data_IF_951927075222
#
_entry.id   IF_951927075222
#
_cell.length_a   1.000
_cell.length_b   1.000
_cell.length_c   1.000
_cell.angle_alpha   90.00
_cell.angle_beta   90.00
_cell.angle_gamma   90.00
#
_symmetry.space_group_name_H-M   'P 1'
#
loop_
_entity.id
_entity.type
_entity.pdbx_description
1 polymer ?
#
# COMPACT_ATOMS: atom_id res chain seq x y z
N UNK A 1 -17.19 -31.88 -11.28
CA UNK A 1 -16.86 -31.58 -11.99
C UNK A 1 -16.70 -30.11 -11.89
N UNK A 2 -17.14 -29.20 -10.84
CA UNK A 2 -16.94 -27.96 -11.26
C UNK A 2 -16.67 -26.78 -9.94
N UNK A 3 -16.11 -27.79 -9.05
CA UNK A 3 -15.26 -27.13 -8.17
C UNK A 3 -13.81 -26.29 -9.27
N UNK A 4 -12.79 -27.36 -10.01
CA UNK A 4 -11.85 -27.30 -10.45
C UNK A 4 -12.10 -25.88 -11.62
N UNK A 5 -12.93 -25.29 -11.58
CA UNK A 5 -13.48 -24.15 -12.31
C UNK A 5 -13.09 -23.20 -11.74
N UNK A 6 -13.92 -23.11 -10.64
CA UNK A 6 -13.79 -22.09 -9.40
C UNK A 6 -12.28 -21.72 -8.72
N UNK A 7 -11.58 -22.34 -8.62
CA UNK A 7 -10.16 -22.10 -8.43
C UNK A 7 -9.42 -21.84 -9.91
N UNK A 8 -9.73 -22.03 -10.80
CA UNK A 8 -8.64 -21.49 -12.23
C UNK A 8 -9.21 -19.99 -12.11
N UNK A 9 -10.68 -19.43 -11.92
CA UNK A 9 -10.96 -18.43 -11.85
C UNK A 9 -10.56 -17.13 -10.69
N UNK A 10 -10.06 -18.06 -9.16
CA UNK A 10 -9.53 -16.88 -8.62
C UNK A 10 -8.35 -16.63 -9.12
N UNK A 11 -7.26 -18.19 -9.61
CA UNK A 11 -5.72 -17.87 -9.97
C UNK A 11 -5.51 -17.08 -10.72
N UNK A 12 -6.53 -16.60 -11.59
CA UNK A 12 -6.55 -15.43 -13.09
C UNK A 12 -6.68 -14.49 -12.65
N UNK A 13 -7.51 -14.30 -11.24
CA UNK A 13 -8.09 -12.71 -10.52
C UNK A 13 -6.62 -12.37 -9.82
N UNK A 14 -6.31 -13.35 -9.26
CA UNK A 14 -5.12 -13.17 -8.16
C UNK A 14 -3.88 -12.64 -9.04
N UNK A 15 -3.24 -13.35 -10.51
CA UNK A 15 -2.38 -13.04 -11.53
C UNK A 15 -2.65 -11.63 -12.06
N UNK A 16 -3.69 -11.22 -12.22
CA UNK A 16 -4.21 -10.13 -13.00
C UNK A 16 -3.84 -9.16 -11.91
N UNK A 17 -3.77 -8.96 -10.96
CA UNK A 17 -3.13 -8.01 -9.62
C UNK A 17 -2.28 -7.76 -9.07
N UNK A 18 -1.77 -8.99 -8.81
CA UNK A 18 -0.20 -9.51 -8.25
C UNK A 18 0.45 -9.03 -9.40
N UNK A 19 0.69 -9.28 -10.92
CA UNK A 19 1.76 -9.23 -11.84
C UNK A 19 1.87 -7.64 -11.80
N UNK A 20 0.86 -6.64 -12.35
CA UNK A 20 0.89 -5.06 -12.53
C UNK A 20 1.18 -4.68 -11.42
N UNK A 21 0.83 -4.88 -9.72
CA UNK A 21 1.39 -4.41 -8.58
C UNK A 21 3.08 -4.81 -9.05
N UNK A 22 3.43 -5.90 -9.24
CA UNK A 22 5.00 -6.25 -9.25
C UNK A 22 5.68 -5.11 -10.03
N UNK A 23 4.83 -5.02 -11.37
CA UNK A 23 5.45 -4.06 -12.07
C UNK A 23 5.85 -2.60 -11.69
N UNK A 24 4.24 -2.25 -11.13
CA UNK A 24 4.45 -0.90 -10.35
C UNK A 24 5.44 -0.67 -8.94
N UNK A 25 5.56 -2.23 -8.51
CA UNK A 25 6.59 -1.69 -7.31
C UNK A 25 7.98 -1.86 -8.08
N UNK A 26 8.45 -2.61 -9.09
CA UNK A 26 9.73 -2.27 -9.39
C UNK A 26 10.04 -1.08 -10.16
N UNK A 27 8.53 -0.06 -10.93
CA UNK A 27 9.19 1.29 -11.51
C UNK A 27 8.91 2.07 -10.60
N UNK A 28 8.81 1.61 -9.21
CA UNK A 28 8.60 2.65 -7.88
C UNK A 28 9.82 2.55 -7.11
N UNK A 29 10.28 1.32 -7.05
CA UNK A 29 11.99 1.31 -6.65
C UNK A 29 12.20 1.92 -7.33
N UNK A 30 12.47 1.87 -8.87
CA UNK A 30 13.63 2.63 -10.37
C UNK A 30 13.54 3.74 -10.11
N UNK A 31 12.34 4.56 -9.87
CA UNK A 31 11.96 5.79 -9.38
C UNK A 31 12.67 6.00 -8.23
N UNK A 32 12.77 5.55 -7.13
CA UNK A 32 13.71 6.00 -6.38
C UNK A 32 14.87 5.91 -6.21
N UNK A 33 15.47 4.66 -6.76
CA UNK A 33 16.62 4.81 -6.90
C UNK A 33 17.44 5.61 -7.81
N UNK A 34 16.77 6.23 -9.05
CA UNK A 34 17.17 7.02 -9.52
C UNK A 34 16.66 8.64 -8.77
N UNK A 35 16.09 8.64 -7.78
CA UNK A 35 15.78 10.28 -7.23
C UNK A 35 16.76 9.98 -5.95
N UNK A 36 17.23 8.57 -5.63
CA UNK A 36 18.00 8.49 -4.64
C UNK A 36 19.64 8.82 -5.59
N UNK A 37 20.23 8.13 -6.72
CA UNK A 37 21.54 9.19 -6.78
C UNK A 37 21.31 10.16 -7.80
N UNK A 38 20.45 10.90 -7.83
CA UNK A 38 20.40 12.40 -8.18
C UNK A 38 19.99 12.92 -6.81
N UNK A 39 20.22 12.48 -5.85
CA UNK A 39 19.66 13.53 -4.56
C UNK A 39 21.04 12.92 -3.66
N UNK A 40 22.15 12.30 -4.17
CA UNK A 40 23.09 11.78 -3.49
C UNK A 40 23.35 13.43 -3.24
N UNK A 41 23.85 14.46 -3.80
CA UNK A 41 24.40 16.05 -3.65
C UNK A 41 23.16 16.95 -2.60
N UNK A 42 21.82 16.67 -2.85
CA UNK A 42 21.10 17.42 -1.95
C UNK A 42 20.77 16.91 -1.12
N UNK A 43 22.04 17.24 0.00
CA UNK A 43 21.08 17.04 1.76
C UNK A 43 20.71 15.76 2.53
N UNK A 44 21.31 14.74 2.40
CA UNK A 44 20.65 13.73 4.03
C UNK A 44 19.65 13.86 4.60
N UNK A 45 19.51 15.89 4.98
CA UNK A 45 18.66 16.38 6.14
C UNK A 45 17.36 16.27 5.23
N UNK A 46 16.52 16.51 3.36
CA UNK A 46 15.73 16.17 2.82
C UNK A 46 14.73 14.62 2.88
N UNK A 47 15.55 13.34 3.28
CA UNK A 47 15.43 12.08 3.63
C UNK A 47 14.28 12.19 4.76
N UNK A 48 15.23 12.50 5.35
CA UNK A 48 14.37 12.61 7.10
C UNK A 48 13.31 13.55 6.97
N UNK A 49 12.77 14.51 6.38
CA UNK A 49 11.57 15.04 6.27
C UNK A 49 10.94 14.43 5.55
N UNK A 50 10.83 13.69 4.45
CA UNK A 50 10.33 12.43 3.64
C UNK A 50 9.61 11.72 4.61
N UNK A 51 10.68 10.90 5.10
CA UNK A 51 10.11 10.01 6.18
C UNK A 51 9.32 10.20 7.38
N UNK A 52 9.18 11.44 7.57
CA UNK A 52 8.22 11.59 8.51
C UNK A 52 6.93 12.32 8.16
N UNK A 53 6.81 12.57 6.94
CA UNK A 53 6.01 12.99 5.80
C UNK A 53 4.97 11.64 5.55
N UNK A 54 6.09 10.54 5.08
CA UNK A 54 5.64 9.35 4.87
C UNK A 54 5.15 8.19 6.20
N UNK A 55 5.41 8.18 6.94
CA UNK A 55 4.82 7.88 8.71
C UNK A 55 3.23 8.47 9.23
N UNK A 56 2.93 9.92 8.87
CA UNK A 56 2.63 10.75 9.28
C UNK A 56 1.25 10.06 8.35
N UNK A 57 1.26 10.41 7.06
CA UNK A 57 0.43 9.75 6.12
C UNK A 57 0.08 7.85 6.47
N UNK A 58 0.98 7.39 7.10
CA UNK A 58 0.55 5.80 7.20
C UNK A 58 -0.11 6.04 8.13
N UNK A 59 0.13 7.07 9.51
CA UNK A 59 -0.63 7.06 10.56
C UNK A 59 -1.51 7.62 10.87
N UNK A 60 -2.13 8.53 10.32
CA UNK A 60 -3.32 9.12 9.83
C UNK A 60 -4.17 7.94 8.78
N UNK A 61 -3.94 7.28 7.79
CA UNK A 61 -4.79 6.43 7.32
C UNK A 61 -5.35 5.27 8.00
N UNK A 62 -4.04 4.82 9.49
CA UNK A 62 -4.81 3.87 10.42
C UNK A 62 -5.53 3.87 11.04
N UNK A 63 -5.13 5.34 11.95
CA UNK A 63 -6.14 5.86 12.83
C UNK A 63 -7.51 6.18 11.97
N UNK A 64 -7.57 6.63 11.25
CA UNK A 64 -8.76 6.80 10.45
C UNK A 64 -9.80 5.44 10.16
N UNK A 65 -9.29 4.62 9.62
CA UNK A 65 -9.42 3.02 9.28
C UNK A 65 -9.61 2.65 10.73
N UNK A 66 -9.11 2.00 11.78
CA UNK A 66 -9.69 2.28 13.36
C UNK A 66 -10.95 2.73 13.61
N UNK A 67 -10.84 4.24 13.35
CA UNK A 67 -12.17 5.07 13.85
C UNK A 67 -12.86 4.11 12.97
N UNK A 68 -13.25 3.83 11.77
CA UNK A 68 -14.15 3.79 11.26
C UNK A 68 -14.90 2.40 11.29
N UNK A 69 -13.98 1.20 11.76
CA UNK A 69 -14.51 -0.04 12.72
C UNK A 69 -14.90 0.27 13.85
N UNK A 70 -14.63 0.85 14.71
CA UNK A 70 -14.98 1.17 16.10
C UNK A 70 -16.49 1.67 15.86
N UNK A 71 -16.59 2.91 15.33
CA UNK A 71 -17.52 3.60 14.92
C UNK A 71 -18.98 1.91 14.54
N UNK A 72 -18.66 1.11 13.57
CA UNK A 72 -19.12 0.86 13.12
C UNK A 72 -19.97 -0.23 13.93
N UNK A 73 -18.77 -0.99 15.10
CA UNK A 73 -19.06 -1.92 15.99
C UNK A 73 -19.79 -1.32 17.19
N UNK A 74 -19.38 0.17 17.33
CA UNK A 74 -20.70 0.77 18.34
C UNK A 74 -22.00 0.80 17.93
N UNK A 75 -21.98 1.23 16.63
CA UNK A 75 -23.30 1.27 15.75
C UNK A 75 -24.22 -0.30 15.94
N UNK A 76 -23.54 -1.51 15.41
CA UNK A 76 -24.13 -2.48 15.60
C UNK A 76 -24.60 -3.33 16.83
N UNK A 77 -23.80 -2.66 18.01
CA UNK A 77 -24.22 -2.98 19.39
C UNK A 77 -25.54 -2.34 20.07
N UNK A 78 -25.46 -1.05 19.38
CA UNK A 78 -26.77 -0.24 19.87
C UNK A 78 -27.96 -0.19 19.31
N UNK A 79 -28.18 -1.14 18.22
CA UNK A 79 -29.29 -2.02 17.52
C UNK A 79 -29.75 -3.13 17.88
#
# INVERSE_FOLDING_TARGET
>A
METYNGENRQERRKKRVFTPMIYFLSELTLAWLIISIANLSFQIFAWASWSYIAMFTIFTHTAYKTYSIYMRQKYLRTT
#
